data_IF_912128845813
#
_entry.id   IF_912128845813
#
_cell.length_a   1.000
_cell.length_b   1.000
_cell.length_c   1.000
_cell.angle_alpha   90.00
_cell.angle_beta   90.00
_cell.angle_gamma   90.00
#
_symmetry.space_group_name_H-M   'P 1'
#
loop_
_entity.id
_entity.type
_entity.pdbx_description
1 polymer ?
#
# COMPACT_ATOMS: atom_id res chain seq x y z
N UNK A 1 5.81 39.39 8.19
CA UNK A 1 5.99 38.30 9.48
C UNK A 1 6.13 37.34 9.05
N UNK A 2 7.18 36.13 8.63
CA UNK A 2 7.65 34.67 8.16
C UNK A 2 6.19 34.12 8.86
N UNK A 3 5.03 33.30 8.57
CA UNK A 3 5.03 32.24 9.89
C UNK A 3 5.50 31.01 9.83
N UNK A 4 5.89 30.93 11.36
CA UNK A 4 6.13 29.78 11.71
C UNK A 4 5.63 28.60 12.19
N UNK A 5 5.50 27.33 11.19
CA UNK A 5 4.88 26.67 11.31
C UNK A 5 4.87 25.48 12.95
N UNK A 6 4.18 25.00 13.12
CA UNK A 6 4.47 23.84 13.67
C UNK A 6 5.73 22.99 13.85
N UNK A 7 5.43 22.55 12.67
CA UNK A 7 7.15 21.27 12.12
C UNK A 7 8.36 22.46 12.30
N UNK A 8 8.23 23.53 12.12
CA UNK A 8 9.72 24.22 11.60
C UNK A 8 10.33 24.47 13.13
N UNK A 9 9.15 24.79 14.15
CA UNK A 9 9.47 24.83 15.44
C UNK A 9 10.04 23.72 16.55
N UNK A 10 9.17 22.56 15.96
CA UNK A 10 9.72 21.38 16.40
C UNK A 10 11.00 20.97 15.84
N UNK A 11 11.56 21.17 14.80
CA UNK A 11 12.91 21.32 14.12
C UNK A 11 13.56 21.79 14.63
N UNK A 12 13.59 22.86 14.63
CA UNK A 12 14.67 24.30 15.55
C UNK A 12 14.69 23.69 17.16
N UNK A 13 13.96 23.13 17.92
CA UNK A 13 13.87 22.76 19.29
C UNK A 13 14.84 21.67 19.07
N UNK A 14 14.65 20.74 18.05
CA UNK A 14 15.64 19.11 18.27
C UNK A 14 16.95 20.10 17.86
N UNK A 15 17.55 20.97 17.08
CA UNK A 15 19.05 21.15 16.91
C UNK A 15 19.97 22.00 18.14
N UNK A 16 19.12 21.74 19.22
CA UNK A 16 19.44 22.28 20.83
C UNK A 16 20.14 20.97 21.69
N UNK A 17 21.62 21.56 22.34
CA UNK A 17 21.87 20.61 22.94
C UNK A 17 20.66 19.75 23.93
N UNK A 18 21.16 17.94 23.93
CA UNK A 18 20.58 17.13 24.49
C UNK A 18 20.05 17.48 26.14
N UNK A 19 21.19 18.43 26.39
CA UNK A 19 21.31 18.86 28.04
C UNK A 19 20.22 20.30 28.11
N UNK A 20 20.05 20.76 26.91
CA UNK A 20 18.70 22.02 27.05
C UNK A 20 17.38 21.53 27.44
N UNK A 21 16.91 22.16 28.63
CA UNK A 21 16.22 21.11 28.94
C UNK A 21 14.07 21.11 28.54
N UNK A 22 14.43 22.27 27.58
CA UNK A 22 13.02 22.39 26.78
C UNK A 22 12.94 21.36 25.51
N UNK A 23 14.23 21.22 25.22
CA UNK A 23 14.43 19.81 23.95
C UNK A 23 13.93 18.89 25.14
N UNK A 24 14.57 18.85 26.26
CA UNK A 24 14.39 17.54 27.08
C UNK A 24 12.96 17.19 27.66
N UNK A 25 12.31 18.13 27.74
CA UNK A 25 10.65 18.04 28.08
C UNK A 25 10.02 17.66 26.91
N UNK A 26 10.05 17.84 25.83
CA UNK A 26 9.86 17.53 24.09
C UNK A 26 9.41 15.99 24.29
N UNK A 27 11.05 15.73 24.14
CA UNK A 27 11.20 13.87 24.33
C UNK A 27 10.16 13.68 25.64
N UNK A 28 10.61 13.67 26.18
CA UNK A 28 9.82 13.68 28.02
C UNK A 28 8.32 13.32 27.58
N UNK A 29 7.68 14.03 27.14
CA UNK A 29 6.48 14.71 26.16
C UNK A 29 6.24 12.96 25.49
N UNK A 30 7.07 13.00 24.24
CA UNK A 30 6.73 12.12 23.63
C UNK A 30 6.84 10.20 24.04
N UNK A 31 7.60 10.05 25.03
CA UNK A 31 7.98 9.26 25.59
C UNK A 31 6.90 8.82 26.71
N UNK A 32 6.25 9.58 27.13
CA UNK A 32 4.66 9.37 27.51
C UNK A 32 3.43 8.91 26.88
N UNK A 33 3.37 10.13 25.61
CA UNK A 33 2.55 9.84 24.62
C UNK A 33 3.07 8.18 23.87
N UNK A 34 4.27 7.82 23.62
CA UNK A 34 4.84 6.60 23.18
C UNK A 34 3.97 5.22 24.34
N UNK A 35 4.29 5.38 25.37
CA UNK A 35 3.61 4.83 26.78
C UNK A 35 2.78 4.42 26.66
N UNK A 36 1.68 5.53 26.34
CA UNK A 36 -0.12 5.51 26.92
C UNK A 36 -0.40 4.93 25.54
N UNK A 37 0.33 4.69 23.89
CA UNK A 37 -0.05 4.25 23.05
C UNK A 37 0.31 2.30 23.18
N UNK A 38 1.80 2.08 23.16
CA UNK A 38 1.87 0.71 23.76
C UNK A 38 1.31 0.27 25.09
N UNK A 39 0.89 1.24 26.00
CA UNK A 39 -0.05 0.40 26.72
C UNK A 39 -1.79 0.18 26.62
N UNK A 40 -2.12 0.92 25.42
CA UNK A 40 -3.52 0.29 24.65
C UNK A 40 -3.31 -0.32 23.52
N UNK A 41 -2.55 -0.45 22.91
CA UNK A 41 -1.73 -1.22 22.24
C UNK A 41 -1.88 -3.02 23.00
N UNK A 42 -1.30 -3.02 23.63
CA UNK A 42 -1.25 -4.26 24.58
C UNK A 42 -2.70 -4.98 25.30
N UNK A 43 -3.07 -3.99 25.76
CA UNK A 43 -4.57 -3.91 26.08
C UNK A 43 -5.84 -4.25 25.25
N UNK A 44 -5.72 -3.73 23.77
CA UNK A 44 -7.15 -3.93 22.86
C UNK A 44 -6.16 -4.64 21.45
N UNK A 45 -6.69 -5.60 21.69
CA UNK A 45 -6.23 -6.91 20.59
C UNK A 45 -7.22 -5.97 19.48
N UNK A 46 -8.48 -5.34 18.85
CA UNK A 46 -8.72 -4.57 18.00
C UNK A 46 -7.53 -3.44 17.11
N UNK A 47 -7.23 -2.51 18.67
CA UNK A 47 -6.19 -1.89 18.03
C UNK A 47 -5.00 -2.34 17.06
N UNK A 48 -4.46 -3.21 17.40
CA UNK A 48 -3.62 -4.58 17.30
C UNK A 48 -3.84 -4.36 16.28
N UNK A 49 -4.52 -5.79 15.65
CA UNK A 49 -5.78 -5.86 14.52
C UNK A 49 -5.47 -5.08 13.73
N UNK A 50 -5.63 -3.73 13.91
CA UNK A 50 -6.13 -2.66 13.14
C UNK A 50 -5.04 -2.12 12.29
N UNK A 51 -3.12 -2.01 13.49
CA UNK A 51 -2.37 -1.70 13.06
C UNK A 51 -1.78 -2.01 12.17
N UNK A 52 -1.87 -3.60 12.34
CA UNK A 52 -1.17 -4.95 11.74
C UNK A 52 -1.96 -5.18 10.11
N UNK A 53 -2.98 -4.93 9.90
CA UNK A 53 -4.01 -4.86 8.59
C UNK A 53 -3.20 -3.78 7.99
N UNK A 54 -3.21 -2.62 8.60
CA UNK A 54 -2.85 -0.97 8.12
C UNK A 54 -1.33 -1.75 7.37
N UNK A 55 -0.52 -2.00 8.76
CA UNK A 55 1.23 -2.29 8.00
C UNK A 55 1.29 -3.98 6.92
N UNK A 56 0.09 -4.83 6.66
CA UNK A 56 0.22 -5.66 5.95
C UNK A 56 0.29 -4.88 4.48
N UNK A 57 -0.83 -4.19 4.82
CA UNK A 57 -1.52 -3.37 3.58
C UNK A 57 -0.31 -2.86 3.15
N UNK A 58 1.04 -1.67 3.70
CA UNK A 58 1.59 -0.97 2.99
C UNK A 58 3.19 -2.56 2.80
N UNK A 59 3.22 -3.38 3.56
CA UNK A 59 4.00 -4.02 2.75
C UNK A 59 3.69 -4.83 1.96
N UNK A 60 2.21 -5.52 1.65
CA UNK A 60 2.33 -5.87 0.36
C UNK A 60 2.43 -5.23 -0.76
N UNK A 61 2.18 -3.71 -0.66
CA UNK A 61 2.28 -2.74 -1.32
C UNK A 61 4.08 -2.65 -2.05
N UNK A 62 4.39 -2.83 -0.79
CA UNK A 62 5.91 -2.74 -0.65
C UNK A 62 6.88 -4.19 -1.64
N UNK A 63 6.11 -5.38 -1.46
CA UNK A 63 6.56 -7.04 -2.11
C UNK A 63 6.08 -6.53 -3.35
N UNK A 64 4.74 -6.08 -3.76
CA UNK A 64 4.36 -5.95 -5.21
C UNK A 64 5.47 -4.99 -5.99
N UNK A 65 6.14 -3.81 -5.19
CA UNK A 65 7.07 -2.90 -6.03
C UNK A 65 8.39 -3.67 -6.36
N UNK A 66 8.83 -4.39 -5.44
CA UNK A 66 10.09 -5.41 -5.38
C UNK A 66 9.57 -5.83 -6.60
N UNK A 67 8.61 -6.90 -6.71
CA UNK A 67 8.45 -7.87 -7.48
C UNK A 67 8.56 -7.67 -8.87
N UNK A 68 8.00 -6.31 -9.17
CA UNK A 68 7.90 -5.05 -10.51
C UNK A 68 9.47 -4.78 -10.93
N UNK A 69 10.09 -4.23 -9.82
CA UNK A 69 11.47 -3.68 -10.54
C UNK A 69 12.32 -4.93 -10.41
N UNK A 70 12.34 -6.43 -10.24
CA UNK A 70 12.46 -7.47 -10.60
C UNK A 70 12.44 -8.13 -12.22
N UNK A 71 11.50 -7.55 -12.85
CA UNK A 71 10.91 -7.42 -13.91
C UNK A 71 12.30 -7.38 -14.93
N UNK A 72 12.65 -8.68 -15.67
CA UNK A 72 13.93 -8.35 -17.01
C UNK A 72 14.90 -8.44 -15.89
N UNK A 73 15.06 -8.85 -14.68
CA UNK A 73 16.31 -9.91 -14.14
C UNK A 73 17.61 -8.53 -13.80
N UNK A 74 16.95 -7.31 -13.65
CA UNK A 74 17.45 -6.15 -12.82
C UNK A 74 17.19 -6.52 -11.33
N UNK A 75 18.35 -6.56 -10.25
CA UNK A 75 18.16 -6.24 -9.41
C UNK A 75 18.29 -4.73 -8.95
N UNK A 76 18.37 -4.23 -9.59
CA UNK A 76 18.81 -1.91 -9.18
C UNK A 76 17.98 -1.69 -9.92
N UNK A 77 18.03 -0.22 -9.51
CA UNK A 77 16.99 1.32 -10.01
C UNK A 77 17.35 1.08 -11.39
N UNK A 78 16.67 0.90 -12.26
CA UNK A 78 17.03 1.17 -14.28
C UNK A 78 17.06 2.68 -14.19
N UNK A 79 18.15 3.06 -14.22
CA UNK A 79 19.10 4.05 -14.72
C UNK A 79 20.13 4.51 -14.09
N UNK A 80 21.48 5.60 -15.45
CA UNK A 80 22.15 5.72 -14.74
C UNK A 80 22.51 7.17 -14.61
N UNK A 81 20.97 7.79 -14.71
CA UNK A 81 21.22 9.27 -14.58
C UNK A 81 19.95 9.76 -12.75
N UNK A 82 19.86 10.49 -11.82
CA UNK A 82 18.60 11.09 -11.05
C UNK A 82 17.19 11.10 -11.36
N UNK A 83 17.20 11.28 -13.00
CA UNK A 83 16.23 11.31 -13.70
C UNK A 83 15.53 10.57 -14.11
N UNK A 84 16.33 9.07 -14.98
CA UNK A 84 15.80 8.10 -15.51
C UNK A 84 15.54 7.33 -13.86
N UNK A 85 16.26 7.17 -12.79
CA UNK A 85 15.71 6.33 -11.72
C UNK A 85 14.40 6.88 -11.59
N UNK A 86 14.15 8.29 -11.31
CA UNK A 86 13.06 9.29 -11.03
C UNK A 86 11.45 8.53 -12.20
N UNK A 87 12.41 8.34 -13.31
CA UNK A 87 11.27 8.10 -14.24
C UNK A 87 11.05 6.54 -14.12
N UNK A 88 12.16 5.39 -13.85
CA UNK A 88 11.09 4.21 -14.15
C UNK A 88 10.89 3.87 -11.85
N UNK A 89 11.03 4.55 -11.53
CA UNK A 89 10.36 4.72 -10.08
C UNK A 89 8.61 5.24 -9.85
N UNK A 90 8.45 5.97 -10.92
CA UNK A 90 7.07 6.64 -11.26
C UNK A 90 6.33 5.19 -11.75
N UNK A 91 7.02 4.95 -13.27
CA UNK A 91 6.77 3.82 -13.83
C UNK A 91 6.22 2.50 -13.23
N UNK A 92 7.14 2.42 -12.11
CA UNK A 92 6.84 1.18 -11.30
C UNK A 92 5.53 1.65 -10.61
N UNK A 93 5.57 2.60 -10.06
CA UNK A 93 4.40 2.70 -9.15
C UNK A 93 3.29 2.79 -9.63
N UNK A 94 3.33 3.78 -11.41
CA UNK A 94 1.72 3.50 -11.83
C UNK A 94 1.55 2.06 -12.16
N UNK A 95 2.52 1.03 -12.35
CA UNK A 95 2.33 -0.33 -12.88
C UNK A 95 1.46 -0.85 -11.36
N UNK A 96 2.27 -0.21 -10.34
CA UNK A 96 1.69 -1.11 -9.18
C UNK A 96 0.07 -1.35 -8.92
N UNK A 97 -0.35 0.41 -9.43
CA UNK A 97 -1.85 1.19 -9.54
C UNK A 97 -2.43 0.61 -10.18
N UNK A 98 -2.23 0.02 -11.57
CA UNK A 98 -2.39 -0.66 -12.52
C UNK A 98 -3.45 -1.88 -12.09
N UNK A 99 -2.06 -2.67 -11.38
CA UNK A 99 -2.31 -3.94 -10.66
C UNK A 99 -3.83 -3.94 -9.80
N UNK A 100 -3.58 -3.18 -8.93
CA UNK A 100 -4.35 -2.82 -7.72
C UNK A 100 -5.48 -2.65 -7.95
N UNK A 101 -5.96 -1.69 -8.95
CA UNK A 101 -6.90 -1.42 -9.86
C UNK A 101 -7.80 -2.44 -10.34
N UNK A 102 -6.75 -3.06 -11.24
CA UNK A 102 -7.70 -4.32 -11.93
C UNK A 102 -7.89 -5.07 -10.78
N UNK A 103 -7.04 -5.64 -9.80
CA UNK A 103 -7.52 -6.70 -8.80
C UNK A 103 -8.99 -6.14 -7.48
N UNK A 104 -8.40 -4.81 -7.71
CA UNK A 104 -9.75 -3.90 -6.85
C UNK A 104 -11.23 -4.04 -7.60
N UNK A 105 -11.03 -3.83 -9.17
CA UNK A 105 -12.19 -3.57 -9.98
C UNK A 105 -12.75 -5.55 -10.09
N UNK A 106 -12.44 -6.47 -10.02
CA UNK A 106 -12.23 -8.02 -9.08
C UNK A 106 -13.04 -8.21 -8.76
N UNK A 107 -12.69 -7.58 -7.62
CA UNK A 107 -13.07 -7.97 -6.27
C UNK A 107 -14.23 -7.50 -5.56
N UNK A 108 -14.57 -6.01 -6.39
CA UNK A 108 -16.01 -5.56 -6.25
C UNK A 108 -16.78 -5.42 -6.93
N UNK A 109 -16.86 -6.37 -8.28
CA UNK A 109 -17.48 -7.14 -8.87
C UNK A 109 -18.45 -8.23 -8.36
N UNK A 110 -17.29 -9.14 -7.87
CA UNK A 110 -17.41 -10.14 -7.29
C UNK A 110 -18.04 -10.05 -5.94
N UNK A 111 -17.99 -9.13 -5.34
CA UNK A 111 -18.36 -8.57 -3.79
C UNK A 111 -19.81 -8.29 -4.13
N UNK A 112 -20.32 -7.53 -5.29
CA UNK A 112 -21.57 -7.37 -5.36
C UNK A 112 -22.77 -8.25 -6.12
N UNK A 113 -21.66 -9.53 -6.83
CA UNK A 113 -22.69 -10.68 -7.03
C UNK A 113 -22.87 -11.76 -6.04
N UNK A 114 -22.07 -11.62 -5.09
CA UNK A 114 -22.31 -12.34 -3.79
C UNK A 114 -23.15 -11.81 -2.88
N UNK A 115 -23.46 -10.19 -2.54
CA UNK A 115 -24.28 -9.79 -2.04
C UNK A 115 -25.90 -10.26 -2.30
N UNK A 116 -26.03 -9.70 -4.00
CA UNK A 116 -26.85 -9.82 -4.16
C UNK A 116 -27.41 -11.73 -4.57
N UNK A 117 -26.81 -12.59 -4.01
CA UNK A 117 -26.77 -14.19 -3.97
C UNK A 117 -26.88 -14.32 -2.68
N UNK A 118 -26.91 -13.27 -1.85
CA UNK A 118 -26.89 -13.80 -0.17
C UNK A 118 -25.98 -14.55 0.48
N UNK A 119 -24.43 -14.74 -0.22
CA UNK A 119 -23.84 -15.92 0.35
C UNK A 119 -22.57 -15.05 1.32
N UNK A 120 -23.13 -15.21 2.66
CA UNK A 120 -22.35 -14.45 3.63
C UNK A 120 -20.44 -14.85 3.98
N UNK A 121 -20.39 -16.23 3.33
CA UNK A 121 -19.16 -16.60 3.36
C UNK A 121 -18.62 -16.33 2.25
N UNK A 122 -19.18 -16.33 0.96
CA UNK A 122 -18.18 -15.68 -0.18
C UNK A 122 -18.08 -14.19 0.53
N UNK A 123 -18.98 -13.09 0.90
CA UNK A 123 -18.86 -12.10 0.82
C UNK A 123 -17.13 -11.94 2.03
N UNK A 124 -17.49 -12.91 2.92
CA UNK A 124 -16.53 -12.85 3.99
C UNK A 124 -15.09 -13.21 3.79
N UNK A 125 -14.82 -13.88 2.70
CA UNK A 125 -13.90 -14.60 1.69
C UNK A 125 -13.57 -13.36 0.72
N UNK A 126 -14.13 -12.87 0.16
CA UNK A 126 -13.74 -11.67 -0.95
C UNK A 126 -13.01 -10.41 0.22
N UNK A 127 -13.94 -10.18 1.11
CA UNK A 127 -13.34 -9.14 2.21
C UNK A 127 -11.94 -9.28 2.46
N UNK A 128 -11.40 -10.59 2.98
CA UNK A 128 -9.93 -10.73 3.74
C UNK A 128 -8.99 -10.81 2.13
N UNK A 129 -9.48 -10.59 1.02
CA UNK A 129 -8.56 -10.72 -0.06
C UNK A 129 -7.61 -9.11 -0.23
N UNK A 130 -6.49 -9.27 -0.40
CA UNK A 130 -5.57 -8.42 -0.61
C UNK A 130 -5.73 -7.85 -2.28
N UNK A 131 -6.19 -6.32 -2.29
CA UNK A 131 -6.17 -5.89 -3.83
C UNK A 131 -4.51 -5.80 -4.41
N UNK A 132 -3.47 -5.69 -3.43
CA UNK A 132 -2.58 -5.24 -3.91
C UNK A 132 -2.09 -6.89 -3.79
N UNK A 133 -2.42 -7.86 -3.76
CA UNK A 133 -1.68 -9.33 -4.17
C UNK A 133 -1.80 -9.66 -6.09
N UNK A 134 -0.13 -9.67 -6.44
CA UNK A 134 0.06 -10.13 -7.51
C UNK A 134 0.59 -11.42 -8.17
N UNK A 135 0.67 -12.59 -7.29
CA UNK A 135 1.08 -14.33 -7.35
C UNK A 135 0.50 -14.40 -8.62
N UNK A 136 -0.56 -14.05 -9.28
CA UNK A 136 -1.42 -14.75 -9.92
C UNK A 136 -1.37 -13.81 -11.28
N UNK A 137 -0.55 -12.81 -11.10
CA UNK A 137 -0.33 -12.25 -12.01
C UNK A 137 0.81 -12.47 -12.80
N UNK A 138 1.00 -13.08 -14.26
CA UNK A 138 2.39 -13.37 -14.57
C UNK A 138 2.91 -11.81 -15.39
N UNK A 139 4.25 -11.58 -13.95
CA UNK A 139 4.70 -10.08 -14.32
C UNK A 139 5.81 -10.09 -15.65
N UNK A 140 6.44 -11.60 -15.33
CA UNK A 140 8.08 -11.52 -16.15
C UNK A 140 7.50 -12.49 -17.73
N UNK A 141 7.21 -12.10 -18.73
CA UNK A 141 6.32 -12.86 -20.11
C UNK A 141 6.94 -11.61 -21.47
N UNK A 142 6.82 -12.14 -22.37
CA UNK A 142 6.60 -11.45 -23.59
C UNK A 142 5.09 -10.87 -23.54
N UNK A 143 4.96 -9.88 -23.89
CA UNK A 143 3.74 -9.24 -23.80
C UNK A 143 3.78 -8.14 -25.25
N UNK A 144 2.46 -8.59 -26.46
CA UNK A 144 2.11 -7.81 -27.74
C UNK A 144 1.20 -6.76 -27.12
N UNK A 145 1.60 -5.60 -26.93
CA UNK A 145 0.08 -4.43 -27.33
C UNK A 145 -0.89 -5.08 -28.30
N UNK A 146 -2.06 -5.05 -27.76
CA UNK A 146 -3.33 -5.25 -28.15
C UNK A 146 -3.44 -4.00 -28.77
N UNK A 147 -4.01 -3.99 -30.31
CA UNK A 147 -4.40 -2.45 -31.06
C UNK A 147 -5.56 -1.62 -29.97
N UNK A 148 -5.34 -0.63 -30.50
CA UNK A 148 -6.46 0.15 -29.87
C UNK A 148 -7.78 -0.05 -30.20
N UNK A 149 -8.49 -0.09 -29.06
CA UNK A 149 -10.31 -0.86 -29.52
C UNK A 149 -10.91 -1.75 -29.02
N UNK A 150 -10.02 -2.85 -28.39
CA UNK A 150 -10.46 -3.66 -27.07
C UNK A 150 -10.37 -4.11 -25.93
N UNK A 151 -11.07 -3.16 -25.11
CA UNK A 151 -10.86 -2.48 -24.12
C UNK A 151 -10.90 -4.38 -23.34
N UNK A 152 -10.58 -4.48 -22.48
CA UNK A 152 -10.95 -5.57 -21.32
C UNK A 152 -12.48 -5.39 -21.24
N UNK A 153 -13.00 -6.29 -21.34
CA UNK A 153 -14.35 -6.36 -20.72
C UNK A 153 -14.56 -7.38 -19.35
N UNK A 154 -14.21 -6.33 -18.15
CA UNK A 154 -14.42 -7.19 -17.11
C UNK A 154 -15.74 -8.15 -16.86
N UNK A 155 -16.34 -7.56 -17.00
CA UNK A 155 -17.95 -7.93 -16.88
C UNK A 155 -18.32 -9.81 -17.54
N UNK A 156 -17.03 -9.78 -18.46
CA UNK A 156 -17.57 -10.98 -19.63
C UNK A 156 -16.33 -11.66 -18.83
N UNK A 157 -14.84 -11.07 -18.79
CA UNK A 157 -14.17 -12.47 -17.75
C UNK A 157 -14.54 -13.07 -16.11
N UNK A 158 -15.86 -11.60 -15.91
CA UNK A 158 -16.56 -12.38 -14.38
C UNK A 158 -17.56 -13.35 -14.67
N UNK A 159 -18.66 -13.37 -16.06
CA UNK A 159 -19.29 -13.91 -16.16
C UNK A 159 -18.79 -16.13 -16.60
N UNK A 160 -17.19 -16.61 -16.11
CA UNK A 160 -16.83 -17.74 -15.86
C UNK A 160 -16.79 -18.01 -14.75
N UNK A 161 -16.49 -17.26 -13.99
CA UNK A 161 -16.22 -17.02 -12.32
C UNK A 161 -17.46 -17.71 -11.62
N UNK A 162 -17.40 -19.35 -11.29
CA UNK A 162 -18.76 -19.88 -10.03
C UNK A 162 -17.81 -19.01 -8.78
N UNK A 163 -17.73 -18.82 -8.01
CA UNK A 163 -17.65 -19.21 -6.57
C UNK A 163 -18.56 -20.12 -6.24
N UNK A 164 -18.04 -21.35 -5.98
CA UNK A 164 -18.80 -22.39 -5.40
C UNK A 164 -19.16 -22.23 -3.92
#
# INVERSE_FOLDING_TARGET
MKEMTQGTLIRKLCTYTATNPTRRAIFELDKIVRSIYTLRYLRDPQLERNAHRSQNRIESYHQLRAAITQVGGKKELTGRTDIEIEISNQCARLIANVIIYYNSAILSHLLTKCEASGSDKATALITRMSPAAWRHILLNGLYTFQSIGKMIDLDALMAGLELG
#
